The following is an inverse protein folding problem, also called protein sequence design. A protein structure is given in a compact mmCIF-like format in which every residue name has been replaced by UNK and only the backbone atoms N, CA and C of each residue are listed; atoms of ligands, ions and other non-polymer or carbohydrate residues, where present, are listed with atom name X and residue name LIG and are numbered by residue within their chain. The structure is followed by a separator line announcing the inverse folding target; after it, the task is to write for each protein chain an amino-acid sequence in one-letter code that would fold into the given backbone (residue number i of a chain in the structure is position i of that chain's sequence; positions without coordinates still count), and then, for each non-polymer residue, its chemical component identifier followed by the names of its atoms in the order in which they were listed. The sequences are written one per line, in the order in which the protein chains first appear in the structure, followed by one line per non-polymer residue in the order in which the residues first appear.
data_IF_811400467030
#
_entry.id   IF_811400467030
#
_cell.length_a   1.000
_cell.length_b   1.000
_cell.length_c   1.000
_cell.angle_alpha   90.00
_cell.angle_beta   90.00
_cell.angle_gamma   90.00
#
_symmetry.space_group_name_H-M   'P 1'
#
loop_
_entity.id
_entity.type
_entity.pdbx_description
1 polymer ?
#
# COMPACT_ATOMS: atom_id res chain seq x y z
N UNK A 1 2.73 22.44 5.50
CA UNK A 1 3.00 22.69 3.85
C UNK A 1 4.63 21.68 4.43
N UNK A 2 4.39 20.77 3.01
CA UNK A 2 5.82 20.04 2.82
C UNK A 2 7.01 20.81 1.88
N UNK A 3 8.25 20.93 2.17
CA UNK A 3 9.13 21.44 1.52
C UNK A 3 9.85 20.77 0.97
N UNK A 4 10.46 20.87 -0.38
CA UNK A 4 11.39 20.10 -1.43
C UNK A 4 12.16 19.27 -0.81
N UNK A 5 12.72 19.69 0.44
CA UNK A 5 13.70 19.10 0.81
C UNK A 5 13.54 18.20 2.07
N UNK A 6 11.94 17.49 1.98
CA UNK A 6 11.25 16.55 2.87
C UNK A 6 10.87 17.04 4.58
N UNK A 7 11.13 18.60 4.59
CA UNK A 7 10.80 18.82 5.58
C UNK A 7 9.39 19.45 6.00
N UNK A 8 8.76 19.84 6.82
CA UNK A 8 7.15 20.12 6.91
C UNK A 8 7.62 21.53 7.79
N UNK A 9 6.80 22.37 6.82
CA UNK A 9 6.61 23.53 7.68
C UNK A 9 5.09 24.05 8.40
N UNK A 10 5.03 24.20 9.72
CA UNK A 10 3.86 24.51 10.03
C UNK A 10 4.00 25.91 10.00
N UNK A 11 2.22 25.96 9.64
CA UNK A 11 1.78 27.67 9.64
C UNK A 11 0.48 27.98 10.18
N UNK A 12 -0.40 28.64 11.32
CA UNK A 12 1.06 29.69 12.00
C UNK A 12 2.15 28.96 12.77
N UNK A 13 2.71 29.40 13.12
CA UNK A 13 3.96 29.03 14.18
C UNK A 13 3.40 28.63 15.24
N UNK A 14 3.86 27.81 15.95
CA UNK A 14 3.40 27.12 17.09
C UNK A 14 4.11 28.16 18.57
N UNK A 15 3.37 28.72 19.18
CA UNK A 15 3.35 29.28 20.62
C UNK A 15 3.83 28.58 21.74
N UNK A 16 3.37 27.10 21.24
CA UNK A 16 3.56 26.05 22.64
C UNK A 16 4.25 24.65 21.97
N UNK A 17 4.23 23.73 22.80
CA UNK A 17 4.87 22.36 22.26
C UNK A 17 3.77 21.75 22.17
N UNK A 18 3.67 21.28 20.83
CA UNK A 18 2.43 20.29 19.81
C UNK A 18 3.20 18.78 19.82
N UNK A 19 2.01 18.01 20.15
CA UNK A 19 2.90 16.44 19.18
C UNK A 19 1.77 16.58 18.20
N UNK A 20 2.77 16.07 17.03
CA UNK A 20 2.24 15.73 15.47
C UNK A 20 2.75 14.25 15.54
N UNK A 21 1.19 13.63 14.67
CA UNK A 21 1.25 12.22 14.48
C UNK A 21 1.14 12.55 12.77
N UNK A 22 2.11 11.66 12.49
CA UNK A 22 2.33 11.37 11.01
C UNK A 22 2.33 9.92 10.61
N UNK A 23 1.23 9.69 9.65
CA UNK A 23 1.01 8.41 8.98
C UNK A 23 1.87 8.63 7.45
N UNK A 24 2.76 7.68 7.28
CA UNK A 24 3.66 8.09 6.43
C UNK A 24 3.88 6.56 5.54
N UNK A 25 4.20 6.36 4.39
CA UNK A 25 4.91 5.14 3.61
C UNK A 25 6.36 5.32 3.50
N UNK A 26 6.92 4.01 3.93
CA UNK A 26 8.06 3.79 3.31
C UNK A 26 8.59 2.69 2.66
N UNK A 27 9.66 2.53 2.24
CA UNK A 27 10.08 1.16 1.38
C UNK A 27 10.69 0.24 2.18
N UNK A 28 10.26 -0.81 2.43
CA UNK A 28 10.86 -2.29 3.14
C UNK A 28 12.12 -2.34 3.15
N UNK A 29 12.59 -2.64 3.92
CA UNK A 29 14.21 -2.84 4.27
C UNK A 29 14.01 -3.88 3.61
N UNK A 30 15.39 -3.87 3.01
CA UNK A 30 16.44 -4.79 1.76
C UNK A 30 16.23 -6.05 2.25
N UNK A 31 15.73 -7.33 1.80
CA UNK A 31 16.22 -8.50 2.27
C UNK A 31 17.91 -9.14 2.11
N UNK A 32 18.53 -9.03 2.66
CA UNK A 32 19.87 -9.27 2.85
C UNK A 32 21.01 -10.21 3.35
N UNK A 33 19.97 -10.92 4.45
CA UNK A 33 20.64 -11.96 5.32
C UNK A 33 19.97 -12.87 5.47
N UNK A 34 20.74 -14.47 5.35
CA UNK A 34 19.18 -15.21 5.82
C UNK A 34 18.02 -15.08 6.63
N UNK A 35 18.34 -14.54 7.65
CA UNK A 35 17.37 -14.62 8.99
C UNK A 35 16.49 -13.57 8.76
N UNK A 36 16.75 -12.65 7.59
CA UNK A 36 15.80 -11.10 7.04
C UNK A 36 14.61 -11.77 6.87
N UNK A 37 13.64 -11.30 7.80
CA UNK A 37 11.84 -10.90 8.01
C UNK A 37 11.42 -9.96 6.84
N UNK A 38 10.14 -10.30 5.63
CA UNK A 38 9.89 -9.58 5.11
C UNK A 38 8.56 -9.19 6.35
N UNK A 39 8.47 -8.05 5.63
CA UNK A 39 7.31 -7.11 6.20
C UNK A 39 5.47 -7.68 6.10
N UNK A 40 5.71 -8.26 4.90
CA UNK A 40 4.43 -9.20 4.32
C UNK A 40 3.82 -9.87 5.63
N UNK A 41 2.41 -9.85 6.24
CA UNK A 41 2.19 -10.75 7.05
C UNK A 41 2.60 -12.95 6.50
N UNK A 42 2.72 -13.52 7.65
CA UNK A 42 2.73 -15.02 7.37
C UNK A 42 2.11 -15.52 6.27
N UNK A 43 0.14 -15.02 7.14
CA UNK A 43 -0.67 -15.65 5.99
C UNK A 43 -0.50 -15.68 4.43
N UNK A 44 0.51 -14.49 4.09
CA UNK A 44 0.51 -13.69 2.43
C UNK A 44 1.72 -14.67 2.05
N UNK A 45 2.20 -15.73 2.73
CA UNK A 45 3.64 -16.72 2.34
C UNK A 45 3.87 -16.92 0.81
N UNK A 46 2.26 -17.46 1.01
CA UNK A 46 2.24 -18.16 -0.52
C UNK A 46 2.60 -17.19 -1.73
N UNK A 47 1.63 -16.07 -1.07
CA UNK A 47 2.26 -15.17 -2.67
C UNK A 47 3.37 -15.07 -3.11
N UNK A 48 4.06 -14.79 -1.80
CA UNK A 48 5.67 -14.85 -2.13
C UNK A 48 6.06 -15.88 -3.09
N UNK A 49 6.02 -17.53 -2.62
CA UNK A 49 6.61 -18.62 -3.10
C UNK A 49 6.01 -18.46 -4.85
N UNK A 50 4.81 -18.04 -5.14
CA UNK A 50 3.81 -18.00 -6.27
C UNK A 50 4.82 -17.40 -7.12
N UNK A 51 4.86 -15.95 -7.04
CA UNK A 51 5.92 -15.15 -7.69
C UNK A 51 7.79 -15.59 -7.78
N UNK A 52 7.93 -16.22 -6.89
CA UNK A 52 9.30 -16.80 -6.73
C UNK A 52 9.15 -18.24 -7.94
N UNK A 53 7.92 -18.74 -8.09
CA UNK A 53 7.89 -20.13 -8.92
C UNK A 53 7.62 -19.49 -10.46
N UNK A 54 6.92 -18.44 -10.50
CA UNK A 54 6.93 -17.23 -11.76
C UNK A 54 7.92 -17.47 -12.67
N UNK A 55 9.17 -16.66 -11.72
CA UNK A 55 10.45 -16.38 -12.15
C UNK A 55 11.34 -17.55 -12.20
N UNK A 56 11.46 -18.40 -11.70
CA UNK A 56 11.53 -20.11 -11.82
C UNK A 56 11.39 -20.77 -13.27
N UNK A 57 9.62 -20.47 -13.38
CA UNK A 57 9.51 -20.86 -14.89
C UNK A 57 9.93 -20.10 -15.98
N UNK A 58 10.06 -18.62 -16.00
CA UNK A 58 10.72 -17.64 -16.83
C UNK A 58 11.92 -18.35 -16.92
N UNK A 59 13.06 -18.36 -15.94
CA UNK A 59 14.59 -18.91 -16.05
C UNK A 59 14.43 -20.35 -17.20
N UNK A 60 13.47 -20.91 -17.01
CA UNK A 60 13.46 -22.69 -17.26
C UNK A 60 12.51 -22.40 -19.08
N UNK A 61 12.60 -20.76 -19.62
CA UNK A 61 11.28 -20.73 -20.63
C UNK A 61 10.41 -21.52 -20.87
N UNK A 62 9.65 -21.82 -19.86
CA UNK A 62 8.63 -22.55 -19.46
C UNK A 62 7.40 -21.50 -19.82
N UNK A 63 7.18 -21.04 -20.77
CA UNK A 63 6.09 -20.17 -21.03
C UNK A 63 4.87 -19.89 -20.42
N UNK A 64 3.96 -21.11 -20.43
CA UNK A 64 2.66 -21.55 -20.42
C UNK A 64 2.82 -21.23 -18.83
N UNK A 65 3.54 -21.90 -17.90
CA UNK A 65 3.52 -22.59 -16.61
C UNK A 65 3.76 -21.01 -15.99
N UNK A 66 4.85 -20.16 -16.76
CA UNK A 66 5.01 -18.54 -16.04
C UNK A 66 3.79 -17.75 -16.20
N UNK A 67 3.38 -17.99 -17.26
CA UNK A 67 1.79 -16.97 -17.34
C UNK A 67 0.80 -17.73 -16.59
N UNK A 68 0.38 -19.24 -16.49
CA UNK A 68 -0.31 -19.00 -15.15
C UNK A 68 0.44 -19.25 -13.67
N UNK A 69 1.66 -19.15 -13.16
CA UNK A 69 1.94 -18.24 -12.21
C UNK A 69 1.94 -17.49 -11.56
N UNK A 70 2.25 -16.55 -13.24
CA UNK A 70 2.08 -14.96 -13.29
C UNK A 70 0.54 -14.48 -12.37
N UNK A 71 -0.26 -14.91 -12.94
CA UNK A 71 -1.95 -14.85 -13.07
C UNK A 71 -2.41 -14.75 -11.29
N UNK A 72 -1.68 -16.13 -11.01
CA UNK A 72 -2.04 -16.99 -9.41
C UNK A 72 -1.21 -15.46 -8.75
N UNK A 73 -0.35 -14.98 -9.04
CA UNK A 73 0.31 -13.78 -8.35
C UNK A 73 -0.10 -13.10 -8.39
N UNK A 74 -0.77 -12.63 -9.49
CA UNK A 74 -1.64 -10.64 -9.64
C UNK A 74 -2.45 -10.88 -8.25
N UNK A 75 -3.04 -12.36 -8.56
CA UNK A 75 -4.55 -12.36 -8.25
C UNK A 75 -4.65 -12.42 -6.45
N UNK A 76 -3.27 -13.17 -6.18
CA UNK A 76 -2.92 -12.85 -5.05
C UNK A 76 -2.35 -11.64 -3.98
N UNK A 77 -1.92 -10.67 -4.94
CA UNK A 77 -1.63 -9.31 -4.30
C UNK A 77 -2.64 -8.69 -4.32
N UNK A 78 -3.76 -8.75 -5.35
CA UNK A 78 -5.08 -8.22 -5.36
C UNK A 78 -6.01 -8.50 -4.62
N UNK A 79 -5.89 -9.88 -4.20
CA UNK A 79 -6.54 -10.28 -2.60
C UNK A 79 -5.58 -9.71 -1.15
N UNK A 80 -4.41 -9.45 -1.32
CA UNK A 80 -3.92 -9.02 -0.09
C UNK A 80 -4.06 -7.85 -0.13
N UNK A 81 -4.18 -6.72 -1.32
CA UNK A 81 -4.55 -5.27 -1.49
C UNK A 81 -5.99 -5.10 -0.45
N UNK A 82 -6.80 -5.92 -1.06
CA UNK A 82 -8.46 -5.69 -0.33
C UNK A 82 -8.63 -6.07 1.26
N UNK A 83 -7.71 -6.88 1.62
CA UNK A 83 -7.95 -7.35 2.87
C UNK A 83 -6.92 -6.14 4.01
N UNK A 84 -5.63 -5.54 2.96
CA UNK A 84 -5.23 -4.86 3.93
C UNK A 84 -5.06 -3.04 3.57
N UNK A 85 -6.07 -2.73 2.69
CA UNK A 85 -6.12 -1.59 2.20
C UNK A 85 -7.39 -0.91 2.99
N UNK A 86 -7.46 -0.05 3.70
CA UNK A 86 -8.54 0.94 4.52
C UNK A 86 -9.75 1.34 4.05
N UNK A 87 -10.85 1.01 2.98
CA UNK A 87 -11.67 1.49 2.02
C UNK A 87 -12.16 2.88 2.63
N UNK A 88 -12.68 2.16 4.02
CA UNK A 88 -14.02 3.07 4.98
C UNK A 88 -12.99 4.42 4.73
N UNK A 89 -11.83 4.98 5.05
CA UNK A 89 -11.68 6.41 5.09
C UNK A 89 -11.82 7.26 3.59
N UNK A 90 -11.53 6.61 2.46
CA UNK A 90 -11.59 7.19 1.36
C UNK A 90 -13.33 7.02 1.04
N UNK A 91 -14.23 6.33 1.41
CA UNK A 91 -15.18 6.18 1.00
C UNK A 91 -16.12 6.94 1.55
N UNK A 92 -15.59 7.54 2.75
CA UNK A 92 -16.06 8.46 3.98
C UNK A 92 -16.10 9.80 3.21
N UNK A 93 -14.47 10.17 2.89
CA UNK A 93 -14.36 11.41 2.58
C UNK A 93 -15.47 11.74 0.81
N UNK A 94 -15.10 10.90 0.39
CA UNK A 94 -16.01 11.39 -1.00
C UNK A 94 -17.46 11.29 -0.59
N UNK A 95 -17.93 10.55 0.51
CA UNK A 95 -19.55 10.69 1.01
C UNK A 95 -19.92 11.86 1.40
N UNK A 96 -19.09 12.46 2.36
CA UNK A 96 -19.06 13.76 2.99
C UNK A 96 -19.09 14.92 1.84
N UNK A 97 -18.05 14.89 1.39
CA UNK A 97 -18.17 15.94 0.09
C UNK A 97 -19.60 16.11 -1.08
N UNK A 98 -19.96 15.07 -1.48
CA UNK A 98 -21.02 14.79 -2.23
C UNK A 98 -22.64 14.86 -1.30
N UNK A 99 -22.45 15.36 -0.02
CA UNK A 99 -23.98 15.40 0.69
C UNK A 99 -23.91 16.64 0.75
N UNK A 100 -22.34 17.35 1.31
CA UNK A 100 -22.14 18.92 1.67
C UNK A 100 -23.27 19.60 0.24
N UNK A 101 -22.79 18.93 -0.82
CA UNK A 101 -23.14 19.37 -2.47
C UNK A 101 -24.56 19.42 -2.89
N UNK A 102 -24.90 18.31 -2.40
CA UNK A 102 -26.71 18.10 -1.84
C UNK A 102 -27.79 18.97 -1.43
N UNK A 103 -26.65 19.02 -0.16
CA UNK A 103 -27.40 20.48 1.11
C UNK A 103 -27.25 21.71 0.41
N UNK A 104 -26.45 21.95 -0.49
CA UNK A 104 -26.23 23.46 -0.89
C UNK A 104 -27.27 23.84 -2.25
N UNK A 105 -27.91 22.59 -2.74
CA UNK A 105 -28.66 22.60 -3.80
C UNK A 105 -30.49 22.27 -3.55
N UNK A 106 -30.27 22.44 -2.04
CA UNK A 106 -31.86 22.26 -1.97
C UNK A 106 -32.43 23.64 -0.58
N UNK A 107 -31.09 24.68 -0.77
CA UNK A 107 -31.57 25.82 -0.44
C UNK A 107 -31.15 27.14 -1.07
#
# INVERSE_FOLDING_TARGET
IRTPDNNYLLYPFPTKSYSIKFDYYTFPTTLSAHDSTTTIPDRFADIIVTGATAFVYQYRGETNQYQLSMQRFEQGIKNMQSLLVNRFDYVRSSYIVRNNQSNARVI
#
